data_IF_890324118628
#
_entry.id   IF_890324118628
#
_cell.length_a   1.000
_cell.length_b   1.000
_cell.length_c   1.000
_cell.angle_alpha   90.00
_cell.angle_beta   90.00
_cell.angle_gamma   90.00
#
_symmetry.space_group_name_H-M   'P 1'
#
loop_
_entity.id
_entity.type
_entity.pdbx_description
1 polymer ?
#
# COMPACT_ATOMS: atom_id res chain seq x y z
N UNK A 1 -34.55 14.25 28.96
CA UNK A 1 -34.34 12.45 29.29
C UNK A 1 -34.28 11.60 28.26
N UNK A 2 -35.34 11.63 27.00
CA UNK A 2 -34.40 10.62 25.82
C UNK A 2 -33.74 10.84 25.09
N UNK A 3 -32.98 11.95 25.30
CA UNK A 3 -31.77 12.58 24.91
C UNK A 3 -30.36 11.60 25.58
N UNK A 4 -31.01 11.97 26.85
CA UNK A 4 -29.36 11.29 27.87
C UNK A 4 -29.95 9.33 27.56
N UNK A 5 -30.67 8.82 27.52
CA UNK A 5 -30.89 7.36 26.82
C UNK A 5 -30.63 7.02 26.01
N UNK A 6 -30.96 8.06 24.86
CA UNK A 6 -29.85 7.85 23.60
C UNK A 6 -28.63 7.89 23.66
N UNK A 7 -28.02 8.43 24.29
CA UNK A 7 -26.61 8.70 24.94
C UNK A 7 -26.07 7.62 25.10
N UNK A 8 -26.67 7.03 26.53
CA UNK A 8 -26.47 5.66 27.41
C UNK A 8 -26.65 4.36 26.58
N UNK A 9 -27.44 4.46 25.85
CA UNK A 9 -28.08 3.07 24.79
C UNK A 9 -26.65 3.61 23.90
N UNK A 10 -25.75 4.36 23.24
CA UNK A 10 -24.81 4.83 21.85
C UNK A 10 -23.57 4.35 22.83
N UNK A 11 -23.41 4.50 23.98
CA UNK A 11 -22.53 4.34 25.23
C UNK A 11 -22.53 2.79 25.33
N UNK A 12 -23.59 2.07 25.34
CA UNK A 12 -23.48 0.99 25.81
C UNK A 12 -23.01 -0.48 24.01
N UNK A 13 -23.31 0.75 23.29
CA UNK A 13 -23.30 -0.23 21.63
C UNK A 13 -21.84 -0.37 21.84
N UNK A 14 -21.09 0.60 22.52
CA UNK A 14 -19.54 1.04 21.80
C UNK A 14 -18.52 0.37 22.71
N UNK A 15 -18.88 -0.08 23.94
CA UNK A 15 -18.38 -1.06 24.81
C UNK A 15 -18.35 -2.62 24.17
N UNK A 16 -19.30 -3.02 23.80
CA UNK A 16 -19.49 -4.42 23.50
C UNK A 16 -18.24 -4.61 21.84
N UNK A 17 -18.22 -3.83 20.86
CA UNK A 17 -17.44 -3.49 20.04
C UNK A 17 -15.97 -3.89 20.15
N UNK A 18 -15.60 -4.98 20.43
CA UNK A 18 -14.26 -5.24 20.65
C UNK A 18 -13.35 -5.69 19.13
N UNK A 19 -12.33 -4.36 19.07
CA UNK A 19 -11.64 -4.23 17.75
C UNK A 19 -10.80 -5.74 16.92
N UNK A 20 -10.41 -6.60 18.18
CA UNK A 20 -9.89 -7.90 18.08
C UNK A 20 -10.52 -9.14 18.46
N UNK A 21 -12.28 -9.03 17.76
CA UNK A 21 -12.74 -9.93 18.54
C UNK A 21 -12.71 -11.54 17.49
N UNK A 22 -11.78 -11.21 16.05
CA UNK A 22 -11.52 -11.88 15.41
C UNK A 22 -9.96 -12.22 14.75
N UNK A 23 -8.71 -11.53 15.35
CA UNK A 23 -7.58 -11.62 16.05
C UNK A 23 -7.26 -12.96 16.42
N UNK A 24 -6.73 -14.05 15.22
CA UNK A 24 -6.43 -15.54 16.43
C UNK A 24 -5.70 -14.59 17.61
N UNK A 25 -5.40 -16.04 17.86
CA UNK A 25 -4.76 -16.24 19.21
C UNK A 25 -3.10 -15.47 19.58
N UNK A 26 -2.57 -15.93 18.31
CA UNK A 26 -1.16 -15.71 17.96
C UNK A 26 -1.35 -14.73 17.03
N UNK A 27 -1.82 -13.87 16.19
CA UNK A 27 -1.96 -12.81 15.31
C UNK A 27 -2.08 -11.65 16.14
N UNK A 28 -1.75 -10.97 15.10
CA UNK A 28 -1.19 -9.36 16.20
C UNK A 28 -2.08 -8.28 14.93
N UNK A 29 -3.05 -7.35 15.27
CA UNK A 29 -3.83 -6.52 14.66
C UNK A 29 -2.90 -5.62 14.54
N UNK A 30 -2.64 -4.84 12.75
CA UNK A 30 -1.79 -3.74 12.55
C UNK A 30 -2.49 -2.37 12.97
N UNK A 31 -2.66 -1.73 14.27
CA UNK A 31 -3.07 -0.35 14.68
C UNK A 31 -2.51 0.93 13.59
N UNK A 32 -1.27 -0.11 13.65
CA UNK A 32 -1.19 1.77 12.09
C UNK A 32 0.63 1.17 12.07
N UNK A 33 0.94 2.32 10.80
CA UNK A 33 2.44 2.02 10.52
C UNK A 33 2.70 3.23 10.83
N UNK A 34 4.07 3.56 10.81
CA UNK A 34 5.21 4.61 11.12
C UNK A 34 6.30 4.58 9.98
N UNK A 35 6.58 5.49 9.72
CA UNK A 35 7.55 5.91 8.97
C UNK A 35 8.73 6.80 9.59
N UNK A 36 9.88 6.40 9.61
CA UNK A 36 11.37 7.17 9.86
C UNK A 36 12.21 7.40 8.81
N UNK A 37 12.41 8.39 8.41
CA UNK A 37 13.91 8.68 7.58
C UNK A 37 14.48 10.02 8.31
N UNK A 38 15.87 9.08 8.16
CA UNK A 38 16.55 10.31 9.11
C UNK A 38 16.64 10.58 10.25
N UNK A 39 16.33 9.37 11.48
CA UNK A 39 15.37 9.89 12.56
C UNK A 39 14.40 11.06 12.51
N UNK A 40 13.83 11.13 11.59
CA UNK A 40 12.80 12.38 11.49
C UNK A 40 11.31 11.84 11.03
N UNK A 41 10.02 11.54 11.41
CA UNK A 41 8.76 11.09 11.31
C UNK A 41 8.53 11.67 9.85
N UNK A 42 8.68 10.52 9.11
CA UNK A 42 7.86 11.12 7.60
C UNK A 42 6.49 11.94 7.84
N UNK A 43 6.37 12.71 7.02
CA UNK A 43 5.13 13.27 6.18
C UNK A 43 4.43 13.59 5.04
N UNK A 44 5.87 12.69 4.19
CA UNK A 44 5.56 12.33 2.69
C UNK A 44 4.89 11.38 2.63
N UNK A 45 3.60 11.63 1.84
CA UNK A 45 2.47 10.52 1.35
C UNK A 45 2.31 9.75 0.30
N UNK A 46 3.90 10.15 -0.24
CA UNK A 46 4.01 8.98 -1.67
C UNK A 46 4.66 7.82 -0.93
N UNK A 47 5.58 7.98 0.45
CA UNK A 47 6.44 6.87 1.07
C UNK A 47 4.85 6.06 1.65
N UNK A 48 3.95 6.65 2.35
CA UNK A 48 2.81 5.22 2.59
C UNK A 48 2.02 5.28 1.63
N UNK A 49 2.17 5.23 0.47
CA UNK A 49 1.87 4.76 -0.56
C UNK A 49 2.63 2.94 -0.78
N UNK A 50 3.86 2.97 -0.52
CA UNK A 50 4.61 2.18 -0.68
C UNK A 50 4.25 0.74 0.08
N UNK A 51 3.78 1.39 1.66
CA UNK A 51 3.28 0.68 2.91
C UNK A 51 2.04 -0.63 1.75
N UNK A 52 2.75 -1.61 2.00
CA UNK A 52 1.81 -2.98 1.16
C UNK A 52 0.09 -3.57 1.92
N UNK A 53 0.65 -3.20 3.93
CA UNK A 53 -0.53 -3.14 4.54
C UNK A 53 -0.53 -1.95 5.10
N UNK A 54 -1.87 -1.86 5.07
CA UNK A 54 -2.01 -0.35 5.48
C UNK A 54 -3.01 -1.19 6.82
N UNK A 55 -3.45 -0.61 7.85
CA UNK A 55 -4.11 -0.52 9.06
C UNK A 55 -5.65 -0.31 8.21
N UNK A 56 -6.88 -0.83 9.43
CA UNK A 56 -7.94 -0.97 8.79
C UNK A 56 -8.09 0.61 8.97
N UNK A 57 -9.11 1.22 8.34
CA UNK A 57 -9.70 2.53 8.08
C UNK A 57 -10.33 2.72 9.14
N UNK A 58 -9.79 4.28 9.58
CA UNK A 58 -10.52 4.98 10.53
C UNK A 58 -11.34 6.18 10.58
N UNK A 59 -12.71 6.07 10.68
CA UNK A 59 -13.75 7.06 10.39
C UNK A 59 -13.49 7.76 11.94
N UNK A 60 -13.25 9.34 11.86
CA UNK A 60 -13.48 9.86 13.67
C UNK A 60 -12.58 9.13 14.21
N UNK A 61 -11.73 8.81 14.33
CA UNK A 61 -10.44 8.47 15.07
C UNK A 61 -11.03 6.43 15.53
N UNK A 62 -12.35 6.31 14.83
CA UNK A 62 -12.32 4.51 15.18
C UNK A 62 -12.81 4.23 13.85
N UNK A 63 -12.37 2.67 14.28
CA UNK A 63 -12.12 1.62 12.83
C UNK A 63 -13.66 1.28 12.52
N UNK A 64 -14.26 2.03 12.54
CA UNK A 64 -15.93 1.98 12.07
C UNK A 64 -15.92 0.61 11.22
N UNK A 65 -15.50 0.50 10.33
CA UNK A 65 -15.79 -0.48 9.35
C UNK A 65 -14.90 -1.99 10.24
N UNK A 66 -14.05 -1.99 11.03
CA UNK A 66 -13.75 -3.33 11.43
C UNK A 66 -14.81 -3.73 12.36
N UNK A 67 -15.51 -2.86 13.25
CA UNK A 67 -16.65 -3.20 14.16
C UNK A 67 -17.76 -3.60 12.93
N UNK A 68 -17.97 -2.84 11.82
CA UNK A 68 -19.09 -3.60 11.26
C UNK A 68 -19.03 -5.06 11.17
N UNK A 69 -17.59 -5.46 10.52
CA UNK A 69 -17.16 -6.52 10.03
C UNK A 69 -17.43 -7.50 11.61
N UNK A 70 -16.96 -7.50 12.37
CA UNK A 70 -17.07 -8.10 13.68
C UNK A 70 -18.28 -8.06 14.13
N UNK A 71 -19.25 -7.38 13.53
CA UNK A 71 -21.16 -7.80 13.79
C UNK A 71 -21.47 -9.12 12.88
N UNK A 72 -20.84 -8.83 11.81
CA UNK A 72 -21.28 -10.45 10.93
C UNK A 72 -20.33 -11.44 11.56
N UNK A 73 -21.10 -12.31 11.02
CA UNK A 73 -20.17 -13.95 11.31
C UNK A 73 -20.54 -15.16 9.93
N UNK A 74 -19.05 -15.18 9.57
CA UNK A 74 -18.70 -16.47 8.41
C UNK A 74 -19.09 -17.53 8.49
N UNK A 75 -19.40 -18.10 9.95
CA UNK A 75 -19.85 -19.49 10.56
C UNK A 75 -21.63 -19.49 10.80
N UNK A 76 -21.87 -18.69 10.38
CA UNK A 76 -23.12 -18.24 9.91
C UNK A 76 -24.43 -19.14 8.99
N UNK A 77 -25.51 -19.79 9.18
CA UNK A 77 -25.84 -19.96 8.16
C UNK A 77 -26.13 -19.00 6.98
N UNK A 78 -25.90 -19.55 5.17
CA UNK A 78 -25.99 -18.75 4.12
C UNK A 78 -27.39 -19.27 3.47
N UNK A 79 -28.20 -20.03 4.11
CA UNK A 79 -29.35 -20.63 3.46
C UNK A 79 -30.44 -20.62 4.68
N UNK A 80 -31.55 -20.56 3.81
CA UNK A 80 -32.81 -20.96 5.01
C UNK A 80 -32.91 -22.73 5.73
N UNK A 81 -32.39 -23.12 5.05
CA UNK A 81 -32.48 -24.29 5.64
C UNK A 81 -31.12 -24.62 6.50
N UNK A 82 -30.39 -24.15 6.22
CA UNK A 82 -29.35 -23.83 7.65
C UNK A 82 -29.41 -23.31 8.49
N UNK A 83 -30.50 -22.03 8.21
CA UNK A 83 -30.70 -21.92 9.19
C UNK A 83 -31.66 -21.91 10.47
N UNK A 84 -32.71 -22.64 9.76
CA UNK A 84 -34.01 -23.65 10.45
C UNK A 84 -33.17 -24.95 10.96
N UNK A 85 -32.15 -25.28 10.51
CA UNK A 85 -31.28 -26.51 11.13
C UNK A 85 -30.27 -25.88 12.62
N UNK A 86 -29.74 -24.66 12.10
CA UNK A 86 -29.29 -24.06 13.29
C UNK A 86 -29.75 -23.73 14.59
N UNK A 87 -30.61 -22.85 13.98
CA UNK A 87 -31.90 -21.82 15.13
C UNK A 87 -33.23 -22.68 14.94
N UNK A 88 -33.21 -24.00 15.33
CA UNK A 88 -34.94 -25.03 15.08
C UNK A 88 -35.72 -23.95 16.16
N UNK A 89 -35.08 -23.60 17.28
CA UNK A 89 -36.04 -23.03 18.09
C UNK A 89 -36.99 -21.90 17.84
N UNK A 90 -35.75 -20.81 16.94
CA UNK A 90 -36.29 -19.66 16.78
C UNK A 90 -37.21 -19.78 15.32
N UNK A 91 -36.91 -20.88 14.67
CA UNK A 91 -37.63 -20.87 13.23
C UNK A 91 -39.38 -21.74 13.68
N UNK A 92 -39.66 -22.53 14.33
CA UNK A 92 -40.37 -23.57 14.50
C UNK A 92 -41.38 -22.22 15.50
N UNK A 93 -40.99 -21.38 16.36
CA UNK A 93 -41.83 -20.29 17.28
C UNK A 93 -42.13 -19.57 16.31
N UNK A 94 -41.65 -19.05 15.06
CA UNK A 94 -42.14 -18.19 14.32
C UNK A 94 -43.04 -18.68 13.11
N UNK A 95 -42.79 -19.88 13.05
CA UNK A 95 -43.23 -21.11 11.92
C UNK A 95 -45.27 -21.09 12.68
N UNK A 96 -44.98 -21.09 14.02
CA UNK A 96 -46.36 -21.56 14.79
C UNK A 96 -47.00 -20.81 14.99
N UNK A 97 -46.61 -19.62 15.62
CA UNK A 97 -47.35 -18.65 16.05
C UNK A 97 -47.53 -17.70 14.39
N UNK A 98 -46.90 -17.22 13.87
CA UNK A 98 -47.52 -16.26 12.48
C UNK A 98 -47.74 -17.34 11.38
N UNK A 99 -46.64 -17.92 10.49
CA UNK A 99 -46.48 -18.56 9.28
C UNK A 99 -45.14 -19.26 8.89
N UNK A 100 -45.09 -20.53 7.89
CA UNK A 100 -43.94 -20.59 7.56
C UNK A 100 -43.23 -19.54 6.40
N UNK A 101 -43.78 -19.27 5.68
CA UNK A 101 -43.48 -17.64 4.97
C UNK A 101 -43.33 -16.88 5.68
N UNK A 102 -43.64 -16.57 6.87
CA UNK A 102 -43.03 -15.63 7.73
C UNK A 102 -42.00 -16.03 8.51
N UNK A 103 -41.44 -17.21 8.87
CA UNK A 103 -40.18 -17.95 9.48
C UNK A 103 -39.28 -17.98 7.79
N UNK A 104 -39.55 -18.16 7.20
CA UNK A 104 -38.52 -18.06 5.98
C UNK A 104 -38.07 -16.40 5.48
N UNK A 105 -38.91 -15.67 5.68
CA UNK A 105 -38.48 -14.45 5.42
C UNK A 105 -38.01 -13.69 6.61
N UNK A 106 -37.97 -14.20 7.64
CA UNK A 106 -37.00 -13.23 9.50
C UNK A 106 -35.87 -14.36 8.79
N UNK A 107 -35.34 -15.77 8.60
CA UNK A 107 -34.30 -16.17 7.76
C UNK A 107 -33.84 -15.49 7.48
N UNK A 108 -34.20 -14.84 6.24
CA UNK A 108 -33.31 -14.28 5.19
C UNK A 108 -33.09 -12.43 5.25
N UNK A 109 -34.04 -12.43 6.10
CA UNK A 109 -33.41 -11.09 6.69
C UNK A 109 -32.34 -11.13 7.27
N UNK A 110 -32.44 -12.39 8.45
CA UNK A 110 -30.74 -12.37 9.08
C UNK A 110 -29.83 -12.98 8.70
N UNK A 111 -30.01 -13.54 7.15
CA UNK A 111 -28.79 -14.18 6.65
C UNK A 111 -28.31 -12.76 6.11
N UNK A 112 -28.88 -12.07 5.30
CA UNK A 112 -29.11 -11.11 4.37
C UNK A 112 -28.42 -9.74 5.15
N UNK A 113 -28.63 -9.20 6.62
CA UNK A 113 -28.39 -8.40 7.76
C UNK A 113 -26.69 -8.93 7.63
N UNK A 114 -26.34 -10.32 8.41
CA UNK A 114 -24.99 -11.04 8.29
C UNK A 114 -23.79 -10.55 7.47
N UNK A 115 -25.03 -11.13 5.90
CA UNK A 115 -23.88 -10.89 4.79
C UNK A 115 -23.62 -9.03 4.52
N UNK A 116 -24.77 -8.48 4.75
CA UNK A 116 -24.57 -6.92 4.66
C UNK A 116 -23.10 -6.58 5.84
N UNK A 117 -23.23 -6.92 6.96
CA UNK A 117 -22.12 -6.71 7.88
C UNK A 117 -20.84 -6.89 7.18
N UNK A 118 -21.07 -8.38 6.56
CA UNK A 118 -19.24 -9.12 6.38
C UNK A 118 -19.33 -8.12 4.79
N UNK A 119 -20.02 -7.66 3.75
CA UNK A 119 -19.44 -7.29 3.04
C UNK A 119 -19.00 -5.57 2.59
N UNK A 120 -19.87 -4.48 3.54
CA UNK A 120 -19.58 -3.42 3.96
C UNK A 120 -18.67 -3.33 4.98
N UNK A 121 -18.36 -4.33 6.05
CA UNK A 121 -17.63 -3.90 6.71
C UNK A 121 -16.04 -4.57 6.20
N UNK A 122 -14.63 -4.03 7.04
CA UNK A 122 -13.58 -4.39 6.98
C UNK A 122 -12.96 -5.38 7.48
N UNK A 123 -11.84 -6.69 7.58
CA UNK A 123 -11.87 -7.30 8.12
C UNK A 123 -10.75 -7.09 8.85
N UNK A 124 -10.20 -7.63 9.32
CA UNK A 124 -9.30 -7.05 10.49
C UNK A 124 -7.86 -7.18 9.50
N UNK A 125 -6.78 -6.47 9.92
CA UNK A 125 -5.62 -6.43 9.15
C UNK A 125 -5.09 -7.10 10.20
N UNK A 126 -4.12 -8.73 9.94
CA UNK A 126 -3.10 -8.72 10.11
C UNK A 126 -1.77 -8.63 9.81
N UNK A 127 -0.72 -8.58 10.66
CA UNK A 127 0.25 -8.50 10.53
C UNK A 127 0.74 -9.64 9.89
N UNK A 128 1.81 -9.43 8.74
CA UNK A 128 2.43 -10.75 8.26
C UNK A 128 3.65 -10.34 7.88
N UNK A 129 4.87 -10.58 8.34
CA UNK A 129 6.22 -10.45 8.10
C UNK A 129 6.67 -10.96 6.37
N UNK A 130 5.59 -11.38 5.83
CA UNK A 130 6.08 -11.17 4.11
C UNK A 130 5.62 -9.66 3.92
N UNK A 131 4.94 -9.16 4.21
CA UNK A 131 3.94 -7.59 3.76
C UNK A 131 4.71 -6.61 4.48
N UNK A 132 5.69 -7.10 5.61
CA UNK A 132 6.43 -6.14 5.75
C UNK A 132 7.61 -6.55 4.94
N UNK A 133 8.22 -7.44 4.80
CA UNK A 133 9.45 -7.54 3.52
C UNK A 133 9.36 -7.03 2.18
N UNK A 134 7.99 -6.90 2.15
CA UNK A 134 8.08 -6.31 0.86
C UNK A 134 8.12 -4.54 0.16
N UNK A 135 7.18 -4.64 1.96
CA UNK A 135 7.28 -2.83 2.47
C UNK A 135 8.91 -2.17 2.40
N UNK A 136 9.53 -2.79 3.17
CA UNK A 136 11.02 -2.82 2.95
C UNK A 136 11.87 -2.21 1.64
N UNK A 137 11.37 -3.74 0.99
CA UNK A 137 11.84 -3.70 -0.54
C UNK A 137 11.84 -2.50 -1.10
N UNK A 138 10.19 -2.44 -1.36
CA UNK A 138 9.55 -1.31 -2.05
C UNK A 138 10.20 0.28 -1.61
N UNK A 139 10.17 0.43 -0.24
CA UNK A 139 10.78 1.77 0.44
C UNK A 139 12.27 1.69 0.30
N UNK A 140 12.95 1.07 -0.23
CA UNK A 140 14.73 0.33 -0.48
C UNK A 140 14.68 1.22 -1.50
N UNK A 141 13.73 0.22 -3.15
CA UNK A 141 13.82 0.75 -4.23
C UNK A 141 13.38 2.21 -4.19
N UNK A 142 12.58 3.02 -4.09
CA UNK A 142 12.00 4.21 -4.01
C UNK A 142 13.22 4.48 -3.74
N UNK A 143 14.12 4.77 -2.09
CA UNK A 143 15.24 5.47 -2.43
C UNK A 143 16.39 5.38 -3.31
N UNK A 144 16.64 4.00 -3.82
CA UNK A 144 17.63 3.50 -4.46
C UNK A 144 17.71 4.54 -6.17
N UNK A 145 15.84 4.59 -6.12
CA UNK A 145 15.75 4.89 -7.30
C UNK A 145 15.81 6.26 -7.46
N UNK A 146 16.00 7.24 -6.37
CA UNK A 146 16.29 8.71 -6.30
C UNK A 146 17.85 9.12 -5.52
N UNK A 147 18.48 8.08 -6.11
CA UNK A 147 19.80 8.34 -5.92
C UNK A 147 20.60 7.94 -4.41
N UNK A 148 20.08 7.54 -3.64
CA UNK A 148 20.34 6.85 -2.44
C UNK A 148 20.52 5.44 -2.59
N UNK A 149 21.99 4.92 -3.32
CA UNK A 149 22.60 3.45 -3.13
C UNK A 149 22.58 2.72 -1.96
N UNK A 150 23.17 3.68 -1.08
CA UNK A 150 23.50 3.05 0.09
C UNK A 150 22.42 2.85 1.06
N UNK A 151 21.15 3.21 0.99
CA UNK A 151 19.99 3.37 1.65
C UNK A 151 19.67 1.86 2.64
N UNK A 152 19.27 1.67 4.00
CA UNK A 152 19.11 0.89 4.90
C UNK A 152 18.04 1.21 5.43
N UNK A 153 17.36 -0.17 4.93
CA UNK A 153 15.75 0.23 5.73
C UNK A 153 15.96 -0.96 6.18
N UNK A 154 15.06 -1.25 7.99
CA UNK A 154 14.80 -1.91 8.53
C UNK A 154 13.14 -1.73 9.09
N UNK A 155 12.51 -2.83 9.80
CA UNK A 155 11.44 -2.70 10.21
C UNK A 155 11.68 -3.09 12.12
N UNK A 156 10.87 -2.74 13.19
CA UNK A 156 10.16 -3.11 14.15
C UNK A 156 8.45 -3.28 14.49
N UNK A 157 8.63 -3.92 14.94
CA UNK A 157 6.52 -4.59 15.62
C UNK A 157 7.13 -3.97 17.27
N UNK A 158 6.50 -2.50 17.26
CA UNK A 158 6.22 -2.84 18.63
C UNK A 158 4.81 -3.20 19.13
N UNK A 159 5.30 -4.46 19.97
CA UNK A 159 3.35 -5.12 20.40
C UNK A 159 2.81 -4.02 21.59
N UNK A 160 1.77 -4.01 21.18
CA UNK A 160 0.89 -3.43 22.27
C UNK A 160 -0.24 -4.13 23.00
N UNK A 161 -1.07 -3.45 24.41
CA UNK A 161 -2.20 -4.17 24.80
C UNK A 161 -2.94 -4.72 23.56
N UNK A 162 -4.08 -6.05 24.15
CA UNK A 162 -5.30 -6.22 23.36
C UNK A 162 -4.83 -7.03 21.68
N UNK A 163 -3.92 -7.96 21.53
CA UNK A 163 -3.15 -8.42 20.26
C UNK A 163 -2.77 -6.72 19.42
N UNK A 164 -2.74 -5.75 19.61
CA UNK A 164 -2.76 -4.67 18.82
C UNK A 164 -0.90 -4.76 18.55
N UNK A 165 -0.37 -4.24 17.20
CA UNK A 165 0.99 -3.46 16.87
C UNK A 165 0.80 -2.42 16.01
N UNK A 166 1.85 -2.07 16.31
CA UNK A 166 2.55 -0.53 15.55
C UNK A 166 3.48 -1.20 14.86
N UNK A 167 3.77 -1.38 13.28
CA UNK A 167 5.28 -1.42 12.97
C UNK A 167 5.31 -0.20 12.11
N UNK A 168 6.97 -0.02 12.96
CA UNK A 168 8.04 1.31 12.14
C UNK A 168 8.54 0.62 11.14
N UNK A 169 9.44 1.71 10.58
CA UNK A 169 9.73 1.14 9.63
C UNK A 169 10.97 2.62 9.39
N UNK A 170 12.45 2.03 9.81
CA UNK A 170 13.43 3.42 9.84
C UNK A 170 14.05 3.06 8.83
N UNK A 171 14.26 3.83 8.22
CA UNK A 171 15.15 4.22 6.79
C UNK A 171 16.36 5.26 6.89
N UNK A 172 17.79 4.70 6.70
CA UNK A 172 18.77 5.60 6.86
C UNK A 172 18.82 6.02 5.43
N UNK A 173 18.97 6.65 4.67
CA UNK A 173 19.54 7.08 3.33
C UNK A 173 20.65 7.28 2.67
N UNK A 174 21.30 7.77 3.87
CA UNK A 174 23.05 7.92 3.35
C UNK A 174 22.80 9.49 2.70
N UNK A 175 24.17 9.05 2.16
CA UNK A 175 24.14 10.70 1.06
C UNK A 175 23.49 9.88 -0.43
N UNK A 176 23.16 10.91 -0.94
CA UNK A 176 22.98 10.78 -2.29
C UNK A 176 23.99 10.68 -3.59
N UNK A 177 24.11 10.16 -4.34
CA UNK A 177 24.67 9.96 -5.71
C UNK A 177 24.06 10.71 -6.31
N UNK A 178 25.52 11.77 -7.22
CA UNK A 178 25.43 12.63 -8.04
C UNK A 178 26.08 11.93 -9.52
N UNK A 179 25.79 12.65 -10.89
CA UNK A 179 25.87 12.84 -12.27
C UNK A 179 27.30 13.10 -12.27
N UNK A 180 28.51 11.99 -12.15
CA UNK A 180 29.78 13.02 -12.50
C UNK A 180 30.30 13.24 -14.30
N UNK A 181 29.97 12.19 -14.71
CA UNK A 181 30.16 12.45 -16.16
C UNK A 181 29.02 11.55 -17.19
N UNK A 182 28.16 12.04 -18.59
CA UNK A 182 27.84 11.62 -18.49
C UNK A 182 28.34 11.70 -20.76
N UNK A 183 28.58 10.39 -20.82
CA UNK A 183 29.15 9.38 -22.08
C UNK A 183 28.18 9.02 -22.84
N UNK A 184 28.24 9.23 -24.19
CA UNK A 184 27.21 8.87 -25.35
C UNK A 184 28.15 8.28 -26.00
N UNK A 185 27.39 7.04 -26.66
CA UNK A 185 28.16 6.12 -27.64
C UNK A 185 27.26 6.00 -28.57
N UNK A 186 26.64 6.89 -29.50
CA UNK A 186 25.84 6.35 -30.70
C UNK A 186 26.96 6.46 -31.72
N UNK A 187 26.56 5.14 -32.27
CA UNK A 187 27.37 4.75 -33.80
C UNK A 187 26.89 5.05 -35.04
N UNK A 188 25.52 5.83 -34.96
CA UNK A 188 25.40 6.58 -36.14
C UNK A 188 25.65 7.79 -36.02
N UNK A 189 25.87 8.38 -37.03
CA UNK A 189 26.67 9.93 -37.12
C UNK A 189 25.62 10.89 -37.64
N UNK A 190 24.67 10.40 -38.14
CA UNK A 190 23.02 10.99 -38.10
C UNK A 190 22.43 11.49 -36.56
N UNK A 191 22.01 10.46 -36.44
CA UNK A 191 21.66 10.20 -34.66
C UNK A 191 22.62 10.67 -34.09
N UNK A 192 24.02 10.72 -33.97
CA UNK A 192 24.70 11.74 -33.19
C UNK A 192 24.64 13.02 -33.04
N UNK A 193 24.40 13.74 -34.65
CA UNK A 193 24.63 15.04 -34.83
C UNK A 193 22.90 15.22 -34.27
N UNK A 194 21.89 14.64 -34.68
CA UNK A 194 21.05 15.35 -33.90
C UNK A 194 20.45 15.26 -32.27
N UNK A 195 21.35 14.53 -31.86
CA UNK A 195 21.39 14.17 -30.33
C UNK A 195 22.28 15.50 -29.88
N UNK A 196 23.46 15.87 -30.25
CA UNK A 196 24.32 17.18 -30.30
C UNK A 196 23.19 18.45 -30.27
N UNK A 197 22.72 18.79 -31.53
CA UNK A 197 22.10 19.49 -31.48
C UNK A 197 21.24 20.14 -30.48
N UNK A 198 20.39 18.94 -29.58
CA UNK A 198 19.51 19.32 -28.82
C UNK A 198 20.30 18.88 -27.32
N UNK A 199 21.61 18.45 -26.94
CA UNK A 199 21.91 18.06 -25.95
C UNK A 199 21.86 19.08 -24.76
N UNK A 200 21.58 20.55 -25.09
CA UNK A 200 21.15 21.44 -23.75
C UNK A 200 20.07 20.85 -23.21
N UNK A 201 19.19 20.42 -24.38
CA UNK A 201 17.86 20.37 -23.63
C UNK A 201 17.41 18.83 -22.74
N UNK A 202 18.61 17.94 -22.74
CA UNK A 202 18.94 16.55 -21.80
C UNK A 202 18.01 17.03 -20.43
N UNK A 203 17.53 16.05 -19.77
CA UNK A 203 17.20 16.35 -18.62
C UNK A 203 18.32 15.78 -17.48
N UNK A 204 19.42 15.07 -17.98
CA UNK A 204 21.29 14.43 -17.40
C UNK A 204 22.22 15.72 -17.60
N UNK A 205 22.11 16.15 -16.10
CA UNK A 205 23.43 17.09 -16.70
C UNK A 205 24.55 16.61 -15.24
N UNK A 206 25.43 16.62 -15.27
CA UNK A 206 26.40 16.85 -14.90
C UNK A 206 26.33 17.31 -13.53
N UNK A 207 26.23 16.40 -12.13
CA UNK A 207 26.24 17.56 -10.82
C UNK A 207 24.58 17.16 -9.92
N UNK A 208 23.88 16.77 -11.26
CA UNK A 208 22.39 16.72 -10.66
C UNK A 208 22.47 15.61 -10.02
N UNK A 209 21.63 15.56 -9.06
CA UNK A 209 21.58 14.05 -8.34
C UNK A 209 20.86 12.95 -9.14
N UNK A 210 21.12 11.71 -8.83
CA UNK A 210 20.80 10.67 -10.18
C UNK A 210 19.25 10.53 -9.53
N UNK A 211 18.08 10.60 -10.03
CA UNK A 211 17.34 10.19 -10.05
C UNK A 211 16.46 9.27 -11.67
N UNK A 212 16.07 8.14 -11.12
CA UNK A 212 15.22 6.96 -12.28
C UNK A 212 14.13 7.71 -13.49
N UNK A 213 13.75 8.21 -12.69
CA UNK A 213 12.73 9.38 -13.57
C UNK A 213 13.30 10.17 -14.74
N UNK A 214 14.93 10.89 -14.45
CA UNK A 214 15.05 11.68 -15.63
C UNK A 214 15.43 10.54 -16.81
N UNK A 215 16.24 9.50 -16.51
CA UNK A 215 16.81 8.54 -16.96
C UNK A 215 15.29 8.45 -18.32
N UNK A 216 14.43 8.16 -17.41
CA UNK A 216 13.44 7.46 -18.35
C UNK A 216 12.89 8.61 -19.13
N UNK A 217 12.39 9.90 -18.47
CA UNK A 217 12.16 11.26 -19.20
C UNK A 217 13.07 11.33 -20.35
N UNK A 218 14.79 11.06 -20.32
CA UNK A 218 15.56 11.09 -21.38
C UNK A 218 15.44 10.52 -22.47
N UNK A 219 15.04 9.18 -21.86
CA UNK A 219 14.64 8.18 -22.73
C UNK A 219 13.56 8.21 -24.03
N UNK A 220 12.31 8.94 -23.40
CA UNK A 220 10.87 9.39 -24.28
C UNK A 220 11.80 10.43 -25.11
N UNK A 221 12.43 11.97 -24.70
CA UNK A 221 12.95 12.64 -24.97
C UNK A 221 13.56 12.38 -26.16
N UNK A 222 15.03 11.63 -26.43
CA UNK A 222 15.58 10.80 -27.65
C UNK A 222 14.58 10.24 -28.42
N UNK A 223 14.02 9.39 -27.74
CA UNK A 223 12.91 8.90 -28.40
C UNK A 223 12.38 9.49 -29.83
N UNK A 224 11.73 11.15 -28.58
CA UNK A 224 11.13 11.76 -29.68
C UNK A 224 11.85 13.03 -30.59
N UNK A 225 12.94 13.10 -30.43
CA UNK A 225 13.78 13.58 -31.26
C UNK A 225 13.88 13.26 -32.60
N UNK A 226 14.38 11.48 -32.34
CA UNK A 226 14.77 10.96 -33.25
C UNK A 226 13.31 10.90 -34.35
N UNK A 227 12.49 10.23 -33.77
CA UNK A 227 10.77 10.30 -34.72
C UNK A 227 10.32 11.52 -35.20
N UNK A 228 10.18 12.56 -35.06
CA UNK A 228 9.87 13.76 -35.40
C UNK A 228 11.28 14.21 -36.45
N UNK A 229 12.19 13.65 -36.45
CA UNK A 229 13.33 14.06 -37.37
C UNK A 229 13.40 12.73 -38.78
N UNK A 230 12.01 11.75 -38.87
CA UNK A 230 12.10 11.62 -39.56
C UNK A 230 12.66 9.68 -39.67
N UNK A 231 12.78 9.49 -38.13
CA UNK A 231 13.31 7.63 -37.98
C UNK A 231 12.06 7.29 -37.11
N UNK A 232 10.81 6.96 -37.66
CA UNK A 232 8.93 7.00 -37.42
C UNK A 232 9.63 5.50 -36.66
N UNK A 233 10.40 4.91 -36.79
CA UNK A 233 9.90 3.16 -35.95
C UNK A 233 11.36 2.76 -35.28
N UNK A 234 11.83 4.26 -34.39
CA UNK A 234 13.04 4.40 -33.76
C UNK A 234 11.99 4.27 -31.89
N UNK A 235 12.26 3.38 -31.32
CA UNK A 235 11.91 3.21 -29.62
C UNK A 235 12.87 3.60 -29.12
N UNK A 236 12.24 3.57 -27.25
CA UNK A 236 12.98 3.54 -26.03
C UNK A 236 13.76 2.04 -25.99
N UNK A 237 13.16 1.04 -26.75
CA UNK A 237 14.19 -0.04 -26.58
C UNK A 237 15.15 -0.17 -27.73
N UNK A 238 15.29 0.81 -28.79
CA UNK A 238 16.92 0.88 -29.40
C UNK A 238 17.80 2.26 -28.80
N UNK A 239 17.69 2.44 -27.48
CA UNK A 239 18.22 2.82 -26.60
C UNK A 239 19.08 1.74 -25.93
N UNK A 240 20.59 2.02 -26.17
CA UNK A 240 21.23 0.92 -25.68
C UNK A 240 20.67 0.94 -24.22
N UNK A 241 21.05 -0.05 -22.96
CA UNK A 241 21.33 -0.02 -21.37
C UNK A 241 21.82 0.84 -21.10
N UNK A 242 21.60 2.05 -19.82
CA UNK A 242 22.38 2.97 -18.79
C UNK A 242 23.36 2.19 -18.48
N UNK A 243 25.07 2.37 -18.61
CA UNK A 243 25.67 1.06 -17.44
C UNK A 243 25.93 2.97 -16.36
N UNK A 244 25.45 2.49 -14.91
CA UNK A 244 25.71 3.68 -14.07
C UNK A 244 26.51 2.92 -13.27
N UNK A 245 28.10 3.15 -13.37
CA UNK A 245 29.14 2.92 -12.63
C UNK A 245 29.13 3.73 -11.23
N UNK A 246 28.28 2.48 -10.20
CA UNK A 246 28.52 2.94 -8.95
C UNK A 246 29.55 1.99 -8.35
N UNK A 247 30.92 1.58 -9.04
CA UNK A 247 31.64 0.93 -8.34
C UNK A 247 32.99 1.90 -7.81
N UNK A 248 32.82 3.03 -8.28
CA UNK A 248 34.05 4.02 -7.37
C UNK A 248 33.48 3.64 -5.74
N UNK A 249 34.38 3.51 -5.25
CA UNK A 249 34.07 2.92 -3.86
C UNK A 249 33.50 3.93 -2.62
N UNK A 250 34.49 4.97 -3.19
CA UNK A 250 34.20 6.22 -2.06
C UNK A 250 33.56 7.15 -2.52
N UNK A 251 33.51 7.49 -3.83
CA UNK A 251 32.58 8.57 -4.39
C UNK A 251 31.50 8.26 -4.03
N UNK A 252 30.52 9.92 -3.70
CA UNK A 252 28.95 9.62 -4.07
C UNK A 252 28.44 10.27 -5.98
N UNK A 253 29.43 9.88 -6.72
CA UNK A 253 29.39 9.91 -8.19
C UNK A 253 29.28 8.97 -8.61
N UNK A 254 28.57 9.21 -10.17
CA UNK A 254 27.90 7.86 -10.93
C UNK A 254 28.38 8.22 -12.25
N UNK A 255 29.53 7.67 -13.13
CA UNK A 255 29.35 8.15 -14.61
C UNK A 255 27.94 7.07 -15.26
N UNK A 256 27.83 7.82 -16.07
CA UNK A 256 26.83 7.05 -16.97
C UNK A 256 26.99 7.08 -18.53
N UNK A 257 26.85 6.07 -19.38
CA UNK A 257 26.90 5.37 -20.61
C UNK A 257 25.63 5.31 -20.99
N UNK A 258 25.36 6.40 -22.11
CA UNK A 258 24.13 6.43 -23.19
C UNK A 258 24.09 5.91 -24.02
#
# INVERSE_FOLDING_TARGET
MKKIFILFFLTLFLSSCSSIKRVGEDDLLLKQNTIVVDEKKNTNSDLNELLVQKPNIKTLGLPLSLYFYNLGDKNKPNTVNEWGIKKPKTYNFIKNIFSEKQSISYANSMIGLNNWFLKNGQAPVIIKDEKITKTISNLTAYHKNNGYFRVKAQSSIEVQKNKKAIVNYTIDKGRPTFLDSIITNIKSSVLDSLYQSQKSLSFLKKGDQFKEANFIKEASRITNLYRNNGIYHFTENDLGYYNIDSAITNSYKTNVDL
#
